data_IF_997031710430
#
_entry.id   IF_997031710430
#
_cell.length_a   1.000
_cell.length_b   1.000
_cell.length_c   1.000
_cell.angle_alpha   90.00
_cell.angle_beta   90.00
_cell.angle_gamma   90.00
#
_symmetry.space_group_name_H-M   'P 1'
#
loop_
_entity.id
_entity.type
_entity.pdbx_description
1 polymer ?
#
# COMPACT_ATOMS: atom_id res chain seq x y z
N UNK A 1 -5.39 20.28 -1.04
CA UNK A 1 -5.44 19.50 -2.47
C UNK A 1 -6.19 20.42 -3.29
N UNK A 2 -6.28 20.58 -5.05
CA UNK A 2 -6.63 21.64 -5.41
C UNK A 2 -8.51 21.65 -5.69
N UNK A 3 -8.86 20.50 -5.45
CA UNK A 3 -10.70 20.40 -5.33
C UNK A 3 -11.10 20.71 -4.21
N UNK A 4 -9.97 20.25 -3.09
CA UNK A 4 -10.62 20.53 -1.82
C UNK A 4 -10.26 21.46 -0.41
N UNK A 5 -9.77 22.85 -1.27
CA UNK A 5 -9.08 23.63 -1.06
C UNK A 5 -10.10 24.34 -0.22
N UNK A 6 -11.56 24.50 -0.31
CA UNK A 6 -12.42 25.08 0.41
C UNK A 6 -12.91 24.03 1.91
N UNK A 7 -13.01 23.16 1.56
CA UNK A 7 -12.88 21.80 2.63
C UNK A 7 -12.64 21.78 4.33
N UNK A 8 -13.66 22.16 5.19
CA UNK A 8 -12.88 21.66 6.55
C UNK A 8 -11.96 20.44 6.98
N UNK A 9 -10.95 20.55 7.39
CA UNK A 9 -9.94 19.45 7.13
C UNK A 9 -8.88 18.81 5.86
N UNK A 10 -8.89 19.74 5.12
CA UNK A 10 -8.63 19.97 3.55
C UNK A 10 -7.11 19.64 3.85
N UNK A 11 -6.25 20.33 5.05
CA UNK A 11 -4.67 19.93 5.17
C UNK A 11 -4.32 18.56 5.53
N UNK A 12 -5.15 17.88 5.84
CA UNK A 12 -4.96 16.68 6.68
C UNK A 12 -5.19 15.83 5.72
N UNK A 13 -5.43 15.81 4.27
CA UNK A 13 -6.30 14.78 3.21
C UNK A 13 -4.45 14.58 1.86
N UNK A 14 -4.06 13.50 2.07
CA UNK A 14 -3.35 13.11 1.19
C UNK A 14 -3.76 11.60 0.22
N UNK A 15 -3.41 13.37 -1.17
CA UNK A 15 -3.76 12.03 -2.16
C UNK A 15 -2.62 11.04 -2.70
N UNK A 16 -3.83 10.07 -2.78
CA UNK A 16 -2.48 8.95 -3.76
C UNK A 16 -3.51 8.81 -5.23
N UNK A 17 -2.61 8.51 -6.06
CA UNK A 17 -3.25 8.45 -7.55
C UNK A 17 -2.23 8.18 -8.58
N UNK A 18 -3.23 7.80 -9.74
CA UNK A 18 -2.23 7.36 -10.61
C UNK A 18 -0.89 8.42 -11.10
N UNK A 19 0.19 7.57 -11.00
CA UNK A 19 1.34 8.50 -11.43
C UNK A 19 2.13 8.73 -12.95
N UNK A 20 1.69 7.63 -13.85
CA UNK A 20 1.68 7.37 -15.37
C UNK A 20 2.63 6.52 -15.34
N UNK A 21 2.93 5.20 -14.17
CA UNK A 21 3.89 4.38 -14.09
C UNK A 21 2.84 3.13 -14.52
N UNK A 22 3.92 2.35 -15.37
CA UNK A 22 3.03 1.26 -15.74
C UNK A 22 3.57 0.59 -17.22
N UNK A 23 3.67 -0.76 -17.01
CA UNK A 23 3.49 -1.46 -18.27
C UNK A 23 3.08 -2.65 -18.28
N UNK A 24 3.35 -3.84 -19.28
CA UNK A 24 2.39 -5.23 -19.33
C UNK A 24 3.21 -6.01 -17.80
N UNK A 25 3.03 -5.81 -16.86
CA UNK A 25 2.80 -6.90 -15.36
C UNK A 25 1.63 -7.10 -15.05
N UNK A 26 1.32 -8.07 -13.56
CA UNK A 26 0.76 -8.09 -12.78
C UNK A 26 -0.03 -7.30 -12.16
N UNK A 27 -1.45 -7.12 -12.16
CA UNK A 27 -2.97 -6.16 -11.72
C UNK A 27 -2.22 -5.74 -10.32
N UNK A 28 -1.54 -6.45 -8.90
CA UNK A 28 -0.79 -5.50 -7.63
C UNK A 28 0.22 -4.89 -8.25
N UNK A 29 1.34 -5.68 -9.02
CA UNK A 29 2.53 -5.21 -9.50
C UNK A 29 2.37 -3.45 -10.02
N UNK A 30 0.71 -3.43 -11.10
CA UNK A 30 0.35 -1.87 -11.84
C UNK A 30 0.31 -0.90 -10.50
N UNK A 31 -0.31 -1.31 -9.28
CA UNK A 31 -0.93 -0.87 -7.94
C UNK A 31 0.74 -0.22 -6.86
N UNK A 32 1.67 -1.12 -7.06
CA UNK A 32 3.05 -1.07 -6.64
C UNK A 32 3.85 0.32 -7.47
N UNK A 33 4.01 0.31 -8.59
CA UNK A 33 4.17 0.75 -9.14
C UNK A 33 4.37 2.44 -9.37
N UNK A 34 2.46 2.72 -8.79
CA UNK A 34 2.06 4.07 -8.24
C UNK A 34 2.05 4.09 -6.52
N UNK A 35 2.59 3.25 -6.29
CA UNK A 35 2.24 3.78 -4.47
C UNK A 35 1.05 3.51 -4.04
N UNK A 36 -0.11 2.83 -5.17
CA UNK A 36 -1.21 2.41 -4.34
C UNK A 36 -1.46 1.32 -3.82
N UNK A 37 -0.44 0.58 -3.28
CA UNK A 37 -0.75 -0.77 -2.96
C UNK A 37 -1.32 -0.97 -1.38
N UNK A 38 -1.21 -1.71 -1.44
CA UNK A 38 -1.63 -1.87 0.47
C UNK A 38 -0.68 -1.81 1.62
N UNK A 39 0.49 -2.26 0.88
CA UNK A 39 1.99 -1.75 1.81
C UNK A 39 2.46 -0.23 1.71
N UNK A 40 2.10 0.26 0.29
CA UNK A 40 2.90 1.50 0.21
C UNK A 40 1.46 2.33 1.12
N UNK A 41 0.37 1.75 0.96
CA UNK A 41 -0.47 2.55 1.84
C UNK A 41 -0.76 2.67 3.52
N UNK A 42 -0.14 1.37 4.04
CA UNK A 42 -0.16 1.22 5.30
C UNK A 42 1.15 2.29 5.52
N UNK A 43 2.47 2.06 5.04
CA UNK A 43 3.33 2.82 5.12
C UNK A 43 3.34 3.91 5.39
N UNK A 44 2.47 4.73 4.33
CA UNK A 44 2.31 6.17 4.73
C UNK A 44 0.89 6.37 5.62
N UNK A 45 0.39 5.33 6.25
CA UNK A 45 -0.69 5.70 7.62
C UNK A 45 0.37 5.66 8.75
N UNK A 46 1.06 5.07 8.85
CA UNK A 46 2.24 5.06 10.16
C UNK A 46 2.90 6.07 10.26
N UNK A 47 3.76 6.40 8.98
CA UNK A 47 4.27 7.72 8.76
C UNK A 47 3.88 9.08 9.41
N UNK A 48 2.81 9.36 9.03
CA UNK A 48 1.55 10.01 9.89
C UNK A 48 0.68 9.97 10.86
N UNK A 49 0.81 8.83 11.38
CA UNK A 49 0.30 8.26 13.01
C UNK A 49 1.44 8.67 13.71
N UNK A 50 1.47 9.43 14.95
CA UNK A 50 1.71 9.91 15.82
C UNK A 50 2.16 8.70 16.80
N UNK A 51 1.41 7.68 16.99
CA UNK A 51 0.65 6.98 18.04
C UNK A 51 1.67 5.64 17.76
N UNK A 52 2.26 5.31 16.44
CA UNK A 52 2.65 4.37 15.92
C UNK A 52 4.17 3.41 16.50
N UNK A 53 4.50 4.48 17.09
CA UNK A 53 6.11 4.22 17.72
C UNK A 53 6.92 2.66 17.03
N UNK A 54 7.72 2.02 17.80
CA UNK A 54 8.25 1.28 17.67
C UNK A 54 7.94 -0.36 16.66
N UNK A 55 6.73 -0.11 17.45
CA UNK A 55 5.71 -1.24 16.09
C UNK A 55 5.06 -1.04 15.30
N UNK A 56 5.31 0.43 14.73
CA UNK A 56 4.91 0.93 13.30
C UNK A 56 6.18 0.83 12.52
N UNK A 57 7.49 0.96 13.30
CA UNK A 57 9.13 1.00 12.41
C UNK A 57 8.99 -0.59 12.45
N UNK A 58 8.40 -1.40 12.88
CA UNK A 58 9.06 -2.72 12.59
C UNK A 58 7.99 -3.24 11.62
N UNK A 59 6.64 -2.84 11.51
CA UNK A 59 5.64 -2.89 10.53
C UNK A 59 6.38 -2.12 8.88
N UNK A 60 6.57 -1.32 8.91
CA UNK A 60 7.47 -0.41 7.82
C UNK A 60 8.43 -1.47 7.28
N UNK A 61 9.08 -2.27 8.18
CA UNK A 61 10.11 -2.62 7.94
C UNK A 61 10.06 -3.92 7.08
N UNK A 62 8.81 -4.64 7.70
CA UNK A 62 8.35 -6.31 7.31
C UNK A 62 7.69 -5.71 5.78
N UNK A 63 6.71 -4.66 5.81
CA UNK A 63 6.05 -4.46 4.45
C UNK A 63 7.00 -3.96 3.42
N UNK A 64 8.57 -3.07 3.51
CA UNK A 64 9.38 -3.03 2.38
C UNK A 64 9.76 -4.44 2.43
N UNK A 65 10.51 -5.48 3.17
CA UNK A 65 10.40 -6.88 3.06
C UNK A 65 9.75 -7.41 1.55
N UNK A 66 8.44 -7.24 2.15
CA UNK A 66 7.65 -7.64 1.29
C UNK A 66 7.47 -7.44 -0.19
N UNK A 67 7.73 -6.08 -0.16
CA UNK A 67 7.96 -5.46 -1.68
C UNK A 67 8.90 -6.15 -2.37
N UNK A 68 10.12 -6.23 -1.90
CA UNK A 68 11.12 -7.10 -2.25
C UNK A 68 10.55 -8.32 -2.59
N UNK A 69 10.27 -9.12 -1.77
CA UNK A 69 9.51 -10.42 -2.16
C UNK A 69 8.62 -10.54 -3.47
N UNK A 70 7.90 -9.44 -3.15
CA UNK A 70 6.78 -9.40 -4.88
C UNK A 70 7.59 -9.08 -5.83
N UNK A 71 8.50 -8.40 -5.90
CA UNK A 71 9.47 -7.98 -6.63
C UNK A 71 9.80 -9.37 -7.21
N UNK A 72 10.53 -9.96 -6.84
CA UNK A 72 11.21 -11.22 -7.59
C UNK A 72 9.66 -12.84 -7.47
N UNK A 73 9.00 -12.33 -6.64
CA UNK A 73 8.17 -13.44 -7.05
C UNK A 73 7.39 -13.00 -8.73
N UNK A 74 6.73 -11.93 -8.76
CA UNK A 74 6.50 -11.71 -10.12
C UNK A 74 7.31 -12.12 -11.25
N UNK A 75 8.54 -11.68 -11.41
CA UNK A 75 9.77 -12.21 -11.89
C UNK A 75 9.67 -13.59 -12.81
N UNK A 76 9.80 -14.41 -11.34
CA UNK A 76 10.01 -15.47 -11.64
C UNK A 76 8.61 -16.11 -11.70
N UNK A 77 7.36 -15.98 -11.61
CA UNK A 77 6.62 -17.00 -11.62
C UNK A 77 4.98 -16.19 -12.77
N UNK A 78 5.42 -15.00 -13.39
CA UNK A 78 4.60 -13.79 -14.08
C UNK A 78 3.33 -13.49 -13.18
N UNK A 79 3.05 -14.23 -11.87
CA UNK A 79 1.92 -13.88 -11.28
C UNK A 79 1.99 -13.41 -9.80
N UNK A 80 0.85 -12.73 -9.42
CA UNK A 80 0.73 -11.84 -8.24
C UNK A 80 1.03 -13.06 -6.98
N UNK A 81 1.33 -12.82 -5.81
CA UNK A 81 1.76 -13.91 -4.80
C UNK A 81 0.25 -14.07 -4.29
N UNK A 82 0.41 -15.49 -4.00
CA UNK A 82 -1.00 -16.20 -3.00
C UNK A 82 -1.30 -15.38 -2.20
N UNK A 83 -0.92 -14.59 -1.26
CA UNK A 83 -1.30 -13.48 -0.14
C UNK A 83 -1.47 -12.54 -0.99
N UNK A 84 -1.48 -11.90 -1.96
CA UNK A 84 -2.32 -10.81 -2.23
C UNK A 84 -3.55 -11.10 -3.26
N UNK A 85 -3.46 -12.56 -3.93
CA UNK A 85 -4.65 -12.67 -4.99
C UNK A 85 -5.80 -13.86 -4.36
N UNK A 86 -5.17 -14.34 -3.25
CA UNK A 86 -5.67 -15.76 -2.12
C UNK A 86 -6.95 -14.76 -1.00
N UNK A 87 -6.25 -13.16 -0.74
CA UNK A 87 -6.51 -12.71 0.58
C UNK A 87 -7.84 -12.15 0.52
N UNK A 88 -8.62 -12.44 1.48
CA UNK A 88 -10.22 -12.17 1.39
C UNK A 88 -10.62 -11.28 2.73
N UNK A 89 -11.39 -10.01 2.49
CA UNK A 89 -12.06 -9.52 4.25
C UNK A 89 -12.64 -10.48 4.68
N UNK A 90 -11.87 -10.34 6.17
CA UNK A 90 -12.71 -11.40 7.19
C UNK A 90 -13.76 -10.14 7.81
N UNK A 91 -14.86 -10.53 8.07
CA UNK A 91 -15.45 -9.42 8.72
C UNK A 91 -15.48 -9.88 10.09
N UNK A 92 -14.28 -9.16 11.16
CA UNK A 92 -14.40 -9.98 12.16
C UNK A 92 -15.25 -10.49 13.35
N UNK A 93 -14.94 -11.48 13.89
CA UNK A 93 -15.84 -11.58 15.31
C UNK A 93 -15.55 -10.44 16.10
N UNK A 94 -16.69 -9.49 16.35
CA UNK A 94 -16.08 -8.93 17.75
C UNK A 94 -15.62 -9.19 18.65
N UNK A 95 -14.67 -9.40 18.82
CA UNK A 95 -14.36 -10.43 20.69
C UNK A 95 -14.29 -8.92 21.25
#
# INVERSE_FOLDING_TARGET
HRLTYRRTNHHNIHVRGYKEEGTITTPFDMTVMNDLDRFHLVMDTIDRLPQTSEKGVYLKQQLADNLIEHKQYINKHGQDMPEIRDWKWTLGESK
#
